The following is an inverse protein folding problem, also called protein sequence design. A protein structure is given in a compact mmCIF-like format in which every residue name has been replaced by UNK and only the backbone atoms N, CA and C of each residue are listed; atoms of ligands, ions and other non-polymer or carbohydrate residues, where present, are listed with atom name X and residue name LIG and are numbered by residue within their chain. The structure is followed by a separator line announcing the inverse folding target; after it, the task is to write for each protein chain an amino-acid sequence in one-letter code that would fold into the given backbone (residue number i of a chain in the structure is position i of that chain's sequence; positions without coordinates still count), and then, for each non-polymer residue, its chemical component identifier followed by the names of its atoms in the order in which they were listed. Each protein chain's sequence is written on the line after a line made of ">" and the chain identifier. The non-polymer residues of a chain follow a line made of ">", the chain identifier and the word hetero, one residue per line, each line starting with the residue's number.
data_IF_383791158760
#
_entry.id   IF_383791158760
#
_cell.length_a   1.000
_cell.length_b   1.000
_cell.length_c   1.000
_cell.angle_alpha   90.00
_cell.angle_beta   90.00
_cell.angle_gamma   90.00
#
_symmetry.space_group_name_H-M   'P 1'
#
loop_
_entity.id
_entity.type
_entity.pdbx_description
1 polymer ?
#
# COMPACT_ATOMS: atom_id res chain seq x y z
N UNK A 1 -34.93 -29.03 17.81
CA UNK A 1 -35.98 -28.73 16.91
C UNK A 1 -35.16 -28.37 15.64
N UNK A 2 -35.06 -28.75 15.22
CA UNK A 2 -35.23 -29.55 13.51
C UNK A 2 -34.39 -28.25 12.85
N UNK A 3 -33.14 -29.12 12.22
CA UNK A 3 -33.53 -30.19 11.28
C UNK A 3 -33.94 -29.27 9.43
N UNK A 4 -32.95 -29.45 8.55
CA UNK A 4 -33.27 -29.06 7.39
C UNK A 4 -32.16 -28.62 6.25
N UNK A 5 -31.82 -28.20 5.59
CA UNK A 5 -31.99 -29.75 4.68
C UNK A 5 -30.51 -29.95 3.34
N UNK A 6 -30.22 -30.78 2.72
CA UNK A 6 -29.20 -31.21 2.19
C UNK A 6 -30.06 -30.70 0.76
N UNK A 7 -29.40 -30.10 -0.05
CA UNK A 7 -29.39 -30.68 -1.61
C UNK A 7 -27.97 -31.01 -2.87
N UNK A 8 -28.06 -32.18 -2.48
CA UNK A 8 -27.32 -32.57 -3.83
C UNK A 8 -27.46 -32.50 -5.37
N UNK A 9 -26.94 -32.22 -5.88
CA UNK A 9 -27.75 -32.55 -7.41
C UNK A 9 -26.38 -33.00 -8.68
N UNK A 10 -26.27 -34.46 -8.51
CA UNK A 10 -25.27 -34.89 -9.97
C UNK A 10 -25.89 -34.81 -10.74
N UNK A 11 -24.68 -35.01 -11.95
CA UNK A 11 -25.16 -34.81 -13.07
C UNK A 11 -24.76 -34.28 -14.62
N UNK A 12 -24.20 -34.81 -14.97
CA UNK A 12 -23.59 -34.18 -16.24
C UNK A 12 -22.11 -34.90 -17.26
N UNK A 13 -22.43 -35.94 -17.43
CA UNK A 13 -21.23 -36.98 -18.34
C UNK A 13 -21.77 -36.41 -19.98
N UNK A 14 -20.59 -35.63 -20.48
CA UNK A 14 -20.66 -35.75 -22.06
C UNK A 14 -19.32 -35.85 -22.64
N UNK A 15 -19.15 -36.95 -23.35
CA UNK A 15 -18.28 -37.46 -23.90
C UNK A 15 -18.50 -36.69 -25.77
N UNK A 16 -18.07 -35.89 -26.11
CA UNK A 16 -17.78 -35.86 -27.10
C UNK A 16 -16.64 -35.46 -28.04
N UNK A 17 -15.76 -36.70 -28.58
CA UNK A 17 -15.02 -36.82 -29.47
C UNK A 17 -15.37 -36.12 -30.63
N UNK A 18 -14.31 -35.58 -31.48
CA UNK A 18 -14.45 -34.44 -33.04
C UNK A 18 -13.24 -34.72 -33.39
N UNK A 19 -12.88 -35.52 -33.96
CA UNK A 19 -11.39 -35.54 -34.91
C UNK A 19 -11.73 -34.53 -36.13
N UNK A 20 -10.82 -33.40 -36.46
CA UNK A 20 -10.69 -32.92 -37.90
C UNK A 20 -9.44 -32.35 -38.07
N UNK A 21 -9.22 -33.16 -39.33
CA UNK A 21 -7.62 -32.65 -39.79
C UNK A 21 -7.13 -31.40 -39.95
N UNK A 22 -5.98 -31.24 -40.54
CA UNK A 22 -5.31 -30.29 -40.84
C UNK A 22 -5.71 -29.55 -42.40
N UNK A 23 -5.23 -28.84 -42.38
CA UNK A 23 -4.15 -28.04 -43.21
C UNK A 23 -3.18 -27.22 -42.56
N UNK A 24 -1.58 -27.76 -43.37
CA UNK A 24 -0.80 -26.50 -43.36
C UNK A 24 -1.09 -25.39 -44.63
N UNK A 25 -0.34 -24.20 -44.27
CA UNK A 25 -0.74 -22.96 -44.83
C UNK A 25 0.52 -22.16 -44.13
N UNK A 26 1.75 -22.68 -44.89
CA UNK A 26 2.94 -21.87 -44.51
C UNK A 26 2.90 -20.47 -45.14
N UNK A 27 2.35 -19.35 -44.39
CA UNK A 27 3.12 -17.72 -45.11
C UNK A 27 4.07 -17.43 -44.13
N UNK A 28 5.05 -17.04 -45.03
CA UNK A 28 6.24 -16.60 -44.73
C UNK A 28 5.87 -14.60 -44.42
N UNK A 29 6.53 -14.21 -43.73
CA UNK A 29 6.79 -12.56 -43.75
C UNK A 29 6.17 -11.75 -42.68
N UNK A 30 6.96 -11.31 -42.49
CA UNK A 30 7.48 -9.45 -42.40
C UNK A 30 7.39 -9.33 -40.81
N UNK A 31 8.63 -8.87 -40.70
CA UNK A 31 9.24 -8.37 -39.32
C UNK A 31 8.11 -7.51 -38.78
N UNK A 32 7.23 -7.65 -37.45
CA UNK A 32 6.74 -6.32 -36.79
C UNK A 32 7.65 -6.62 -35.56
N UNK A 33 8.61 -5.22 -35.39
CA UNK A 33 8.90 -5.14 -33.75
C UNK A 33 7.76 -4.85 -32.79
N UNK A 34 7.93 -6.35 -32.09
CA UNK A 34 6.57 -6.21 -31.37
C UNK A 34 7.75 -5.71 -30.15
N UNK A 35 6.61 -4.36 -29.79
CA UNK A 35 7.46 -3.93 -27.98
C UNK A 35 7.36 -5.30 -27.21
N UNK A 36 8.11 -5.34 -26.40
CA UNK A 36 7.58 -6.33 -25.28
C UNK A 36 6.08 -5.98 -24.64
N UNK A 37 6.16 -6.95 -24.32
CA UNK A 37 4.46 -5.96 -23.39
C UNK A 37 5.00 -5.83 -21.90
N UNK A 38 4.60 -4.53 -21.29
CA UNK A 38 4.56 -4.05 -20.52
C UNK A 38 4.28 -4.99 -19.32
N UNK A 39 5.10 -5.62 -18.78
CA UNK A 39 4.96 -6.88 -17.50
C UNK A 39 4.44 -5.86 -16.31
N UNK A 40 3.03 -5.35 -16.08
CA UNK A 40 2.14 -4.95 -14.84
C UNK A 40 2.59 -5.79 -13.89
N UNK A 41 3.59 -6.50 -13.58
CA UNK A 41 3.77 -7.64 -12.64
C UNK A 41 4.93 -7.14 -11.46
N UNK A 42 5.45 -6.18 -11.84
CA UNK A 42 6.31 -5.26 -10.90
C UNK A 42 5.81 -4.83 -9.75
N UNK A 43 5.42 -5.59 -8.86
CA UNK A 43 5.03 -5.24 -7.42
C UNK A 43 6.45 -4.31 -7.28
N UNK A 44 6.06 -3.11 -6.69
CA UNK A 44 7.10 -2.29 -6.11
C UNK A 44 8.06 -3.32 -5.20
N UNK A 45 9.48 -3.21 -5.76
CA UNK A 45 10.62 -3.96 -5.20
C UNK A 45 10.92 -2.89 -3.63
N UNK A 46 11.04 -3.41 -2.58
CA UNK A 46 11.41 -2.59 -1.43
C UNK A 46 12.56 -1.99 -2.13
N UNK A 47 13.03 -0.81 -2.75
CA UNK A 47 14.47 -0.36 -2.75
C UNK A 47 14.76 -0.20 -1.46
N UNK A 48 16.59 -0.81 -1.13
CA UNK A 48 17.44 0.09 0.04
C UNK A 48 17.20 0.82 0.44
N UNK A 49 17.34 0.75 1.94
CA UNK A 49 17.28 1.72 2.88
C UNK A 49 16.38 2.99 2.83
N UNK A 50 15.13 2.22 3.31
CA UNK A 50 14.11 3.55 3.52
C UNK A 50 14.69 4.30 4.96
N UNK A 51 15.31 4.97 4.83
CA UNK A 51 15.40 5.89 5.50
C UNK A 51 14.22 6.45 6.30
N UNK A 52 13.26 6.03 7.76
CA UNK A 52 12.16 7.08 8.08
C UNK A 52 12.34 8.33 8.20
N UNK A 53 11.50 9.03 7.61
CA UNK A 53 11.10 10.29 7.52
C UNK A 53 11.58 11.18 9.11
N UNK A 54 12.27 12.02 9.42
CA UNK A 54 12.32 12.82 10.81
C UNK A 54 10.62 13.11 11.17
N UNK A 55 10.17 13.19 12.43
CA UNK A 55 9.28 13.89 12.98
C UNK A 55 8.83 15.21 13.00
N UNK A 56 8.46 16.13 12.51
CA UNK A 56 8.33 17.36 12.11
C UNK A 56 6.90 18.10 13.17
N UNK A 57 7.33 19.07 13.53
CA UNK A 57 6.09 19.48 14.40
C UNK A 57 6.18 21.11 14.43
N UNK A 58 6.73 21.95 13.28
CA UNK A 58 6.76 22.71 12.22
C UNK A 58 6.13 23.23 11.06
N UNK A 59 5.39 21.97 10.67
CA UNK A 59 4.81 21.81 9.61
C UNK A 59 3.64 22.84 9.82
N UNK A 60 3.73 23.64 8.27
CA UNK A 60 2.18 24.72 7.92
C UNK A 60 1.33 23.50 6.72
N UNK A 61 0.17 24.23 6.68
CA UNK A 61 -0.92 23.78 5.73
C UNK A 61 -0.99 22.47 5.84
N UNK A 62 -0.70 21.63 6.88
CA UNK A 62 -1.07 20.31 7.46
C UNK A 62 -2.25 19.52 6.91
N UNK A 63 -2.24 18.32 6.29
CA UNK A 63 -3.23 17.14 5.86
C UNK A 63 -2.89 15.80 6.28
N UNK A 64 -4.17 15.20 6.52
CA UNK A 64 -3.70 13.65 6.91
C UNK A 64 -3.51 12.89 5.63
N UNK A 65 -2.77 11.89 5.65
CA UNK A 65 -2.48 11.40 4.46
C UNK A 65 -2.52 10.07 4.85
N UNK A 66 -3.08 9.12 4.24
CA UNK A 66 -3.92 7.08 3.86
C UNK A 66 -1.96 6.90 3.90
N UNK A 67 -2.02 5.87 4.94
CA UNK A 67 -0.34 5.11 4.85
C UNK A 67 -0.79 3.79 4.65
N UNK A 68 0.31 2.98 3.66
CA UNK A 68 -0.43 1.53 2.86
C UNK A 68 -0.16 0.24 3.40
N UNK A 69 0.35 0.27 4.41
CA UNK A 69 0.84 -0.57 5.26
C UNK A 69 1.51 -0.23 6.31
N UNK A 70 1.81 -1.40 7.54
CA UNK A 70 2.69 -0.82 8.91
C UNK A 70 3.32 -2.22 8.78
N UNK A 71 4.33 -1.96 9.58
CA UNK A 71 5.81 -3.58 10.14
C UNK A 71 5.86 -3.22 11.31
N UNK A 72 5.99 -4.02 12.52
CA UNK A 72 6.13 -4.08 13.34
C UNK A 72 7.43 -4.06 13.93
N UNK A 73 8.28 -3.22 14.09
CA UNK A 73 10.43 -3.44 14.05
C UNK A 73 10.40 -3.95 15.50
N UNK A 74 9.77 -3.85 16.61
CA UNK A 74 10.11 -4.24 17.61
C UNK A 74 8.69 -4.29 18.70
N UNK A 75 8.57 -4.21 20.09
CA UNK A 75 7.49 -4.35 20.60
C UNK A 75 6.63 -2.87 20.74
N UNK A 76 7.42 -1.96 20.70
CA UNK A 76 7.03 -0.67 21.29
C UNK A 76 7.35 0.12 20.02
N UNK A 77 7.60 -0.16 18.62
CA UNK A 77 7.57 0.48 17.33
C UNK A 77 7.09 -0.07 16.48
N UNK A 78 6.33 0.95 15.04
CA UNK A 78 5.63 0.78 14.06
C UNK A 78 6.49 1.18 13.51
N UNK A 79 6.74 1.01 11.80
CA UNK A 79 6.92 1.69 10.74
C UNK A 79 5.80 1.37 10.15
N UNK A 80 5.78 2.62 9.38
CA UNK A 80 4.21 3.32 8.78
C UNK A 80 4.94 3.45 7.30
N UNK A 81 4.08 2.82 6.26
CA UNK A 81 4.46 3.21 4.52
C UNK A 81 3.59 3.88 3.76
N UNK A 82 3.89 5.31 3.81
CA UNK A 82 3.11 6.53 2.86
C UNK A 82 3.48 6.92 1.87
N UNK A 83 2.86 7.58 1.13
CA UNK A 83 3.11 8.28 -0.10
C UNK A 83 3.02 9.83 0.44
N UNK A 84 4.52 10.24 0.35
CA UNK A 84 5.27 11.89 0.36
C UNK A 84 5.13 12.67 -0.71
N UNK A 85 5.08 13.94 -0.72
CA UNK A 85 5.65 14.81 -1.67
C UNK A 85 7.20 15.00 -1.69
N UNK A 86 7.46 16.24 -2.27
CA UNK A 86 8.68 16.22 -2.46
C UNK A 86 9.10 16.51 -1.33
N UNK A 87 10.77 15.93 -1.02
CA UNK A 87 11.48 15.84 0.49
C UNK A 87 12.00 17.20 0.78
N UNK A 88 11.89 18.56 -0.20
CA UNK A 88 12.47 19.64 0.05
C UNK A 88 11.56 20.58 0.20
N UNK A 89 9.84 20.19 0.07
CA UNK A 89 9.00 20.60 0.41
C UNK A 89 8.17 20.08 1.57
N UNK A 90 8.05 19.27 1.72
CA UNK A 90 6.85 18.73 2.45
C UNK A 90 8.10 17.72 3.66
N UNK A 91 7.29 17.40 4.63
CA UNK A 91 7.63 16.93 5.84
C UNK A 91 6.47 15.90 6.68
N UNK A 92 6.79 15.47 7.25
CA UNK A 92 5.65 14.68 7.81
C UNK A 92 5.51 14.43 9.23
N UNK A 93 4.59 13.87 10.54
CA UNK A 93 4.43 13.80 11.90
C UNK A 93 3.51 12.75 11.77
N UNK A 94 3.47 11.80 12.76
CA UNK A 94 2.59 10.55 12.91
C UNK A 94 1.91 11.37 14.14
N UNK A 95 0.78 10.77 14.42
CA UNK A 95 -0.37 10.89 15.44
C UNK A 95 -0.67 9.90 15.88
N UNK A 96 -0.39 9.32 17.26
CA UNK A 96 -0.95 7.97 17.45
C UNK A 96 -2.10 8.45 18.78
N UNK A 97 -3.09 7.32 18.74
CA UNK A 97 -4.01 7.08 19.88
C UNK A 97 -3.65 5.85 20.06
N UNK A 98 -3.64 5.13 21.62
CA UNK A 98 -3.59 3.83 22.28
C UNK A 98 -4.95 3.30 23.18
N UNK A 99 -5.42 2.28 22.72
CA UNK A 99 -6.29 1.68 23.76
C UNK A 99 -5.79 0.28 23.68
N UNK A 100 -6.18 -0.23 24.96
CA UNK A 100 -5.82 -1.81 25.22
C UNK A 100 -5.88 -2.63 23.98
N UNK A 101 -7.11 -2.50 23.04
CA UNK A 101 -7.48 -3.13 21.67
C UNK A 101 -6.72 -2.58 20.76
N UNK A 102 -6.19 -1.38 20.20
CA UNK A 102 -5.80 -1.01 19.16
C UNK A 102 -4.89 0.54 19.33
N UNK A 103 -4.05 0.25 18.65
CA UNK A 103 -2.80 1.29 17.87
C UNK A 103 -3.44 2.19 16.88
N UNK A 104 -4.13 3.31 16.97
CA UNK A 104 -4.56 3.87 15.88
C UNK A 104 -3.54 5.17 15.45
N UNK A 105 -2.95 5.38 14.22
CA UNK A 105 -1.86 6.39 13.96
C UNK A 105 -2.36 6.90 12.21
N UNK A 106 -2.48 7.83 12.72
CA UNK A 106 -2.43 8.94 11.39
C UNK A 106 -1.17 9.48 11.06
N UNK A 107 -0.86 9.52 9.77
CA UNK A 107 0.37 10.24 9.21
C UNK A 107 -0.08 11.44 8.47
N UNK A 108 0.87 13.17 9.44
CA UNK A 108 0.17 14.30 8.83
C UNK A 108 1.26 14.37 7.86
N UNK A 109 0.77 15.08 6.47
CA UNK A 109 1.98 15.65 6.02
C UNK A 109 1.62 17.19 5.77
N UNK A 110 2.69 18.13 5.91
CA UNK A 110 2.83 19.35 6.09
C UNK A 110 3.86 20.04 4.85
N UNK A 111 3.50 21.27 4.63
CA UNK A 111 5.19 21.93 4.12
C UNK A 111 5.81 22.88 5.42
N UNK A 112 7.24 22.23 4.57
CA UNK A 112 8.24 23.49 5.78
C UNK A 112 7.76 24.76 5.55
N UNK A 113 8.52 25.56 6.96
CA UNK A 113 8.37 27.04 7.16
C UNK A 113 9.13 27.77 6.08
N UNK A 114 10.08 27.40 5.34
CA UNK A 114 11.31 27.30 4.82
C UNK A 114 11.22 26.68 3.06
N UNK A 115 10.27 26.34 3.32
CA UNK A 115 10.07 25.58 1.39
C UNK A 115 10.28 26.57 0.51
N UNK A 116 11.05 26.10 -0.45
CA UNK A 116 10.99 27.25 -1.98
C UNK A 116 9.72 27.34 -2.20
N UNK A 117 9.33 28.52 -3.00
CA UNK A 117 8.35 29.51 -3.67
C UNK A 117 7.29 28.09 -4.57
N UNK A 118 8.34 27.14 -5.23
CA UNK A 118 7.70 26.38 -6.17
C UNK A 118 8.02 25.09 -5.60
N UNK A 119 7.08 24.25 -5.10
CA UNK A 119 7.38 22.69 -4.97
C UNK A 119 7.02 21.79 -6.00
N UNK A 120 7.90 20.74 -6.68
CA UNK A 120 7.38 20.02 -8.02
C UNK A 120 6.17 19.05 -7.09
N UNK A 121 5.34 18.56 -7.39
CA UNK A 121 4.78 17.37 -7.41
C UNK A 121 4.70 16.32 -7.86
N UNK A 122 5.62 15.77 -7.29
CA UNK A 122 6.84 14.09 -7.16
C UNK A 122 6.16 14.10 -6.05
N UNK A 123 5.62 12.59 -6.15
CA UNK A 123 4.95 11.64 -5.43
C UNK A 123 6.71 10.81 -5.18
N UNK A 124 6.60 10.51 -3.62
CA UNK A 124 7.88 9.34 -3.31
C UNK A 124 7.36 8.50 -2.09
N UNK A 125 7.72 7.47 -2.10
CA UNK A 125 7.59 6.69 -1.06
C UNK A 125 8.21 6.98 0.34
N UNK A 126 7.61 7.04 1.15
CA UNK A 126 8.26 7.02 2.59
C UNK A 126 7.73 6.30 3.85
N UNK A 127 8.41 6.39 4.84
CA UNK A 127 8.25 5.74 5.78
C UNK A 127 8.75 6.62 7.29
N UNK A 128 7.58 6.76 8.35
CA UNK A 128 7.63 7.47 9.67
C UNK A 128 7.77 5.89 10.94
N UNK A 129 8.83 6.42 11.53
CA UNK A 129 9.07 5.34 12.92
C UNK A 129 7.83 6.03 13.62
N UNK A 130 6.90 4.74 14.51
CA UNK A 130 6.07 5.43 15.54
C UNK A 130 6.57 4.43 16.46
N UNK A 131 6.45 5.52 17.90
CA UNK A 131 6.80 4.59 19.29
C UNK A 131 5.52 4.88 19.82
N UNK A 132 5.03 3.80 20.50
CA UNK A 132 4.06 2.93 21.40
C UNK A 132 4.14 3.41 22.91
N UNK A 133 3.55 3.80 23.72
CA UNK A 133 3.57 3.94 25.04
C UNK A 133 3.41 2.59 25.73
N UNK A 134 3.01 1.82 25.20
CA UNK A 134 2.55 0.20 25.29
C UNK A 134 2.74 -0.35 24.42
N UNK A 135 3.63 -1.97 24.67
CA UNK A 135 3.63 -3.03 23.49
C UNK A 135 2.93 -3.21 22.49
N UNK A 136 2.96 -3.34 21.41
CA UNK A 136 2.12 -3.31 20.19
C UNK A 136 1.40 -4.78 20.71
N UNK A 137 2.11 -5.87 20.40
CA UNK A 137 1.54 -6.82 21.20
C UNK A 137 0.45 -7.35 20.24
N UNK A 138 -0.64 -7.63 20.44
CA UNK A 138 -1.77 -8.61 19.79
C UNK A 138 -2.86 -7.42 19.22
N UNK A 139 -2.76 -6.13 19.98
CA UNK A 139 -3.37 -5.05 19.08
C UNK A 139 -3.23 -4.72 17.94
N UNK A 140 -4.69 -4.67 17.71
CA UNK A 140 -4.61 -3.85 15.85
C UNK A 140 -4.28 -2.48 15.76
N UNK A 141 -3.26 -2.16 14.66
CA UNK A 141 -2.77 -1.42 14.09
C UNK A 141 -3.80 -0.68 12.88
N UNK A 142 -4.05 0.23 13.15
CA UNK A 142 -5.29 0.91 12.37
C UNK A 142 -5.05 2.43 12.05
N UNK A 143 -5.83 2.48 10.71
CA UNK A 143 -5.48 3.72 10.29
C UNK A 143 -6.59 5.46 11.74
N UNK A 144 -5.87 5.89 11.97
CA UNK A 144 -6.33 6.76 12.65
C UNK A 144 -7.81 8.25 11.96
N UNK A 145 -9.40 8.37 11.79
CA UNK A 145 -9.78 8.79 10.76
C UNK A 145 -9.82 10.31 11.14
N UNK A 146 -9.75 10.91 12.29
CA UNK A 146 -10.11 12.38 12.44
C UNK A 146 -8.67 12.89 13.16
N UNK A 147 -7.56 12.71 12.57
CA UNK A 147 -6.13 13.37 13.59
C UNK A 147 -6.52 15.04 13.46
N UNK A 148 -5.77 15.22 14.98
CA UNK A 148 -5.49 17.10 15.00
C UNK A 148 -4.76 17.52 14.51
N UNK A 149 -4.78 18.28 13.72
CA UNK A 149 -4.02 19.42 12.56
C UNK A 149 -3.99 20.94 13.43
N UNK A 150 -2.37 20.98 12.97
CA UNK A 150 -1.74 22.59 13.41
C UNK A 150 -2.25 24.04 12.48
#
# INVERSE_FOLDING_TARGET
>A
MQCGGRSQQLGGLCIGAIMCALPLSACSSSGSTASPPFDSSQAPQPDATEVDEPHRNDLTNERAVDWERHEIVDENSIRVFFTAGTSSCFGARAVVEETDTAVEIAVIEGTFPDAPDACTLEARGATILVETEQPVADRDVVQLADPELH
#
